data_IF_182534658860
#
_entry.id   IF_182534658860
#
_cell.length_a   1.000
_cell.length_b   1.000
_cell.length_c   1.000
_cell.angle_alpha   90.00
_cell.angle_beta   90.00
_cell.angle_gamma   90.00
#
_symmetry.space_group_name_H-M   'P 1'
#
loop_
_entity.id
_entity.type
_entity.pdbx_description
1 polymer ?
#
# COMPACT_ATOMS: atom_id res chain seq x y z
N UNK A 1 -10.82 15.81 -13.34
CA UNK A 1 -10.88 14.12 -13.60
C UNK A 1 -9.31 14.03 -13.44
N UNK A 2 -9.00 12.94 -11.89
CA UNK A 2 -7.59 12.73 -11.98
C UNK A 2 -7.46 11.57 -12.27
N UNK A 3 -6.60 11.39 -13.57
CA UNK A 3 -6.07 10.48 -14.40
C UNK A 3 -4.59 9.52 -13.61
N UNK A 4 -4.76 8.77 -12.87
CA UNK A 4 -4.44 7.76 -12.53
C UNK A 4 -2.81 7.08 -13.10
N UNK A 5 -2.11 6.97 -13.47
CA UNK A 5 -1.49 6.25 -14.52
C UNK A 5 -0.85 5.56 -13.32
N UNK A 6 -0.82 4.41 -13.55
CA UNK A 6 -0.13 3.00 -13.04
C UNK A 6 0.79 2.20 -13.80
N UNK A 7 2.10 1.85 -13.20
CA UNK A 7 2.91 1.11 -13.72
C UNK A 7 3.08 0.20 -13.32
N UNK A 8 3.33 -1.15 -13.78
CA UNK A 8 4.27 -2.29 -12.70
C UNK A 8 5.69 -2.52 -13.26
N UNK A 9 6.26 -2.91 -12.58
CA UNK A 9 7.62 -2.98 -13.07
C UNK A 9 8.36 -4.26 -12.03
N UNK A 10 9.05 -5.85 -13.14
CA UNK A 10 9.65 -6.46 -12.39
C UNK A 10 10.58 -6.90 -13.08
N UNK A 11 11.35 -7.59 -12.62
CA UNK A 11 12.89 -8.05 -13.58
C UNK A 11 12.26 -9.35 -13.54
N UNK A 12 11.36 -10.19 -13.12
CA UNK A 12 10.99 -11.53 -13.10
C UNK A 12 9.47 -11.51 -14.00
N UNK A 13 9.60 -12.72 -14.75
CA UNK A 13 8.20 -12.60 -15.67
C UNK A 13 7.05 -13.35 -14.63
N UNK A 14 6.29 -14.08 -13.83
CA UNK A 14 6.04 -14.83 -13.71
C UNK A 14 4.59 -13.50 -13.01
N UNK A 15 5.16 -12.83 -12.21
CA UNK A 15 4.36 -11.85 -11.49
C UNK A 15 3.22 -10.87 -12.57
N UNK A 16 4.49 -10.27 -13.84
CA UNK A 16 3.33 -9.40 -14.09
C UNK A 16 2.06 -10.31 -15.56
N UNK A 17 3.02 -11.78 -15.80
CA UNK A 17 1.89 -12.31 -16.50
C UNK A 17 0.61 -13.11 -16.05
N UNK A 18 0.29 -12.99 -14.73
CA UNK A 18 -0.73 -12.49 -14.08
C UNK A 18 -1.80 -11.58 -14.33
N UNK A 19 -0.88 -10.00 -14.09
CA UNK A 19 -1.51 -9.09 -14.55
C UNK A 19 -1.78 -8.92 -15.89
N UNK A 20 -0.87 -9.41 -16.65
CA UNK A 20 -1.10 -9.64 -18.43
C UNK A 20 -2.28 -9.89 -19.06
N UNK A 21 -2.86 -11.42 -18.00
CA UNK A 21 -3.72 -12.81 -18.09
C UNK A 21 -5.06 -12.36 -17.97
N UNK A 22 -5.29 -11.75 -16.73
CA UNK A 22 -5.88 -11.39 -15.26
C UNK A 22 -7.67 -11.31 -15.97
N UNK A 23 -8.24 -11.17 -14.46
CA UNK A 23 -9.37 -10.20 -15.13
C UNK A 23 -8.98 -8.52 -14.97
N UNK A 24 -8.50 -8.28 -14.90
CA UNK A 24 -7.93 -6.51 -14.68
C UNK A 24 -7.04 -6.29 -15.63
N UNK A 25 -6.83 -7.07 -16.61
CA UNK A 25 -5.64 -6.93 -17.70
C UNK A 25 -6.25 -5.78 -18.68
N UNK A 26 -7.11 -5.34 -19.07
CA UNK A 26 -7.60 -4.01 -19.46
C UNK A 26 -7.25 -2.73 -18.89
N UNK A 27 -6.95 -2.70 -17.36
CA UNK A 27 -6.66 -1.23 -16.39
C UNK A 27 -5.32 -0.68 -16.83
N UNK A 28 -4.26 -1.67 -17.48
CA UNK A 28 -2.96 -1.48 -17.80
C UNK A 28 -2.81 -1.73 -19.08
N UNK A 29 -1.96 -0.36 -19.55
CA UNK A 29 -1.62 -0.39 -20.93
C UNK A 29 -0.32 -1.09 -21.05
N UNK A 30 -0.14 -2.38 -22.16
CA UNK A 30 0.85 -3.23 -22.00
C UNK A 30 2.35 -2.55 -22.39
N UNK A 31 2.31 -1.20 -22.62
CA UNK A 31 3.43 -0.96 -22.57
C UNK A 31 4.36 -0.74 -21.22
N UNK A 32 3.32 -0.49 -20.21
CA UNK A 32 3.60 -0.15 -18.68
C UNK A 32 3.74 -1.06 -17.92
N UNK A 33 3.69 -1.96 -18.66
CA UNK A 33 3.91 -3.57 -17.96
C UNK A 33 5.48 -4.27 -18.56
N UNK A 34 6.48 -3.75 -17.38
CA UNK A 34 8.03 -3.40 -17.99
C UNK A 34 8.41 -4.62 -17.33
N UNK A 35 9.06 -5.76 -17.90
CA UNK A 35 9.91 -7.40 -17.99
C UNK A 35 10.92 -7.25 -17.91
N UNK A 36 12.15 -7.23 -17.14
CA UNK A 36 13.26 -7.14 -17.38
C UNK A 36 13.78 -8.86 -17.87
N UNK A 37 14.60 -9.00 -18.61
CA UNK A 37 15.35 -10.30 -18.94
C UNK A 37 16.04 -11.44 -18.52
N UNK A 38 16.62 -10.89 -17.37
CA UNK A 38 17.26 -11.85 -15.87
C UNK A 38 16.15 -11.10 -14.70
N UNK A 39 16.17 -12.54 -13.60
CA UNK A 39 15.58 -12.32 -12.41
C UNK A 39 16.81 -11.50 -11.54
N UNK A 40 16.58 -10.50 -10.36
CA UNK A 40 17.47 -10.30 -9.53
C UNK A 40 17.81 -11.34 -8.13
N UNK A 41 16.69 -12.60 -8.41
CA UNK A 41 17.13 -13.33 -7.69
C UNK A 41 17.24 -13.21 -6.19
N UNK A 42 16.54 -12.41 -5.48
CA UNK A 42 16.32 -11.93 -4.60
C UNK A 42 17.60 -11.22 -3.74
N UNK A 43 18.74 -10.73 -5.04
CA UNK A 43 19.47 -9.96 -4.28
C UNK A 43 19.64 -8.76 -4.99
N UNK A 44 19.40 -7.89 -3.71
CA UNK A 44 19.61 -6.09 -3.80
C UNK A 44 20.64 -5.51 -4.75
N UNK A 45 21.86 -6.37 -4.73
CA UNK A 45 22.65 -5.70 -5.71
C UNK A 45 22.43 -5.97 -7.13
N UNK A 46 22.12 -7.14 -7.68
CA UNK A 46 21.25 -7.20 -8.69
C UNK A 46 20.18 -6.56 -9.19
N UNK A 47 19.36 -6.47 -8.18
CA UNK A 47 18.14 -5.21 -8.44
C UNK A 47 18.73 -3.81 -8.82
N UNK A 48 19.62 -3.47 -7.84
CA UNK A 48 20.19 -2.26 -8.36
C UNK A 48 21.11 -1.95 -8.90
N UNK A 49 22.23 -2.38 -9.46
CA UNK A 49 23.48 -2.69 -10.33
C UNK A 49 23.35 -3.19 -11.30
N UNK A 50 23.10 -4.11 -11.36
CA UNK A 50 23.18 -5.54 -12.48
C UNK A 50 21.95 -5.37 -13.70
N UNK A 51 20.92 -5.91 -12.90
CA UNK A 51 19.97 -6.12 -13.91
C UNK A 51 19.28 -4.67 -13.93
N UNK A 52 18.83 -4.13 -12.88
CA UNK A 52 17.94 -2.83 -12.96
C UNK A 52 18.36 -1.60 -13.57
N UNK A 53 19.75 -1.40 -13.81
CA UNK A 53 20.64 -0.44 -14.59
C UNK A 53 20.02 -0.59 -16.05
N UNK A 54 20.38 -1.90 -16.40
CA UNK A 54 19.67 -2.28 -17.70
C UNK A 54 18.19 -1.56 -17.75
N UNK A 55 16.96 -1.39 -16.38
CA UNK A 55 15.54 -1.29 -17.18
C UNK A 55 15.25 0.13 -16.59
N UNK A 56 16.27 0.63 -16.18
CA UNK A 56 16.03 2.06 -15.00
C UNK A 56 15.44 2.75 -16.24
N UNK A 57 16.31 3.25 -17.49
CA UNK A 57 16.01 4.48 -18.68
C UNK A 57 14.59 3.94 -19.13
N UNK A 58 14.28 2.91 -19.33
CA UNK A 58 13.30 2.40 -19.90
C UNK A 58 11.94 2.73 -19.00
N UNK A 59 12.49 2.78 -17.85
CA UNK A 59 11.36 2.98 -16.81
C UNK A 59 11.11 4.22 -17.00
N UNK A 60 12.04 4.64 -16.52
CA UNK A 60 12.14 6.57 -16.46
C UNK A 60 10.82 6.96 -17.82
N UNK A 61 11.26 6.59 -18.79
CA UNK A 61 10.88 7.30 -20.06
C UNK A 61 9.98 6.85 -20.24
N UNK A 62 9.03 5.78 -19.44
CA UNK A 62 7.65 5.48 -19.24
C UNK A 62 6.94 6.46 -18.14
N UNK A 63 7.36 6.27 -17.19
CA UNK A 63 7.00 7.11 -16.19
C UNK A 63 7.02 9.18 -16.70
N UNK A 64 7.91 9.17 -17.18
CA UNK A 64 7.70 10.48 -18.04
C UNK A 64 6.95 10.66 -18.72
N UNK A 65 6.37 9.51 -19.74
CA UNK A 65 5.29 9.68 -20.51
C UNK A 65 3.77 9.72 -19.99
N UNK A 66 3.70 9.50 -18.43
CA UNK A 66 3.04 9.20 -17.87
C UNK A 66 2.41 10.67 -17.22
N UNK A 67 3.66 11.39 -16.53
CA UNK A 67 3.83 12.50 -15.68
C UNK A 67 3.51 13.30 -17.14
N UNK A 68 3.93 13.67 -18.60
CA UNK A 68 3.87 15.08 -19.69
C UNK A 68 2.30 14.60 -19.77
N UNK A 69 1.40 13.55 -19.38
CA UNK A 69 -0.08 13.39 -19.93
C UNK A 69 -0.94 13.78 -18.39
N UNK A 70 -0.41 14.37 -17.32
CA UNK A 70 -1.05 14.99 -15.89
C UNK A 70 -1.07 16.01 -16.34
N UNK A 71 -2.21 16.95 -16.16
CA UNK A 71 -2.80 17.95 -15.78
C UNK A 71 -1.70 18.59 -14.93
N UNK A 72 -2.04 18.32 -13.65
CA UNK A 72 -0.82 18.29 -12.04
C UNK A 72 -0.80 17.54 -11.50
N UNK A 73 0.51 17.16 -11.74
CA UNK A 73 1.53 15.67 -11.16
C UNK A 73 1.56 16.04 -9.74
N UNK A 74 0.96 15.27 -8.42
CA UNK A 74 1.12 15.74 -7.15
C UNK A 74 2.26 15.01 -6.59
N UNK A 75 2.63 13.67 -6.92
CA UNK A 75 3.35 12.68 -6.74
C UNK A 75 3.51 11.38 -7.15
N UNK A 76 4.22 10.45 -6.41
CA UNK A 76 4.30 8.86 -6.41
C UNK A 76 3.91 7.91 -5.58
N UNK A 77 3.26 7.13 -5.65
CA UNK A 77 2.96 5.82 -4.64
C UNK A 77 3.59 4.87 -5.47
N UNK A 78 4.71 4.37 -4.39
CA UNK A 78 5.56 3.55 -4.78
C UNK A 78 5.00 2.20 -4.01
N UNK A 79 4.52 1.07 -4.13
CA UNK A 79 4.58 -0.09 -3.66
C UNK A 79 5.45 -1.39 -3.81
N UNK A 80 6.27 -1.56 -2.84
CA UNK A 80 7.49 -2.31 -3.04
C UNK A 80 7.33 -3.46 -1.89
N UNK A 81 8.10 -4.66 -2.43
CA UNK A 81 8.67 -5.49 -0.92
C UNK A 81 9.62 -5.24 -0.48
N UNK A 82 9.95 -5.38 0.54
CA UNK A 82 11.72 -5.06 1.26
C UNK A 82 12.59 -6.49 0.95
N UNK A 83 12.13 -7.87 0.79
CA UNK A 83 12.58 -8.94 0.69
C UNK A 83 13.21 -9.15 -0.25
N UNK A 84 12.67 -8.70 -1.58
CA UNK A 84 13.04 -9.22 -2.95
C UNK A 84 14.01 -8.62 -3.64
N UNK A 85 14.61 -9.15 -4.29
CA UNK A 85 15.85 -7.76 -4.94
C UNK A 85 15.22 -7.29 -5.98
N UNK A 86 14.42 -7.35 -6.76
CA UNK A 86 13.74 -6.42 -7.38
C UNK A 86 12.55 -5.18 -6.40
N UNK A 87 12.26 -5.32 -5.48
CA UNK A 87 11.28 -4.70 -4.79
C UNK A 87 12.37 -3.76 -3.87
N UNK A 88 13.11 -4.31 -3.61
CA UNK A 88 14.26 -3.68 -2.79
C UNK A 88 15.55 -2.94 -3.42
N UNK A 89 16.12 -3.39 -4.49
CA UNK A 89 17.24 -3.20 -5.13
C UNK A 89 17.17 -2.28 -6.02
N UNK A 90 16.31 -2.80 -6.96
CA UNK A 90 15.48 -1.83 -8.54
C UNK A 90 14.26 -0.76 -7.64
N UNK A 91 13.53 -0.70 -6.66
CA UNK A 91 13.17 0.33 -6.45
C UNK A 91 14.03 1.60 -5.48
N UNK A 92 15.02 1.07 -4.45
CA UNK A 92 16.30 1.82 -4.44
C UNK A 92 16.38 2.94 -5.55
N UNK A 93 17.02 2.12 -6.62
CA UNK A 93 17.59 3.15 -7.46
C UNK A 93 16.20 3.85 -8.28
N UNK A 94 15.05 3.02 -8.70
CA UNK A 94 14.08 3.84 -8.78
C UNK A 94 13.94 5.54 -8.07
N UNK A 95 14.19 5.39 -6.78
CA UNK A 95 13.65 6.63 -6.12
C UNK A 95 14.59 7.53 -6.15
N UNK A 96 16.04 7.18 -6.46
CA UNK A 96 16.74 8.46 -6.49
C UNK A 96 16.87 8.64 -7.37
N UNK A 97 16.72 8.11 -9.05
CA UNK A 97 16.03 8.54 -9.76
C UNK A 97 14.89 9.62 -10.09
N UNK A 98 13.89 9.07 -9.20
CA UNK A 98 13.07 10.09 -9.54
C UNK A 98 13.15 11.15 -8.70
N UNK A 99 14.01 11.45 -7.52
CA UNK A 99 14.11 12.12 -6.30
C UNK A 99 15.12 12.96 -7.35
N UNK A 100 16.03 12.99 -8.45
CA UNK A 100 16.81 13.76 -8.99
C UNK A 100 15.78 14.69 -10.33
N UNK A 101 14.95 13.94 -10.76
CA UNK A 101 13.64 14.19 -11.82
C UNK A 101 12.46 15.27 -11.31
N UNK A 102 12.30 14.54 -9.81
CA UNK A 102 10.94 15.19 -9.60
C UNK A 102 11.07 15.53 -8.09
N UNK A 103 12.38 16.03 -7.82
CA UNK A 103 12.56 16.48 -6.62
C UNK A 103 11.89 17.15 -5.50
N UNK A 104 10.85 17.81 -6.09
CA UNK A 104 9.67 18.41 -5.50
C UNK A 104 8.68 17.94 -5.27
N UNK A 105 8.30 16.63 -5.72
CA UNK A 105 7.33 16.18 -5.63
C UNK A 105 7.31 14.85 -4.78
N UNK A 106 5.95 14.75 -4.25
CA UNK A 106 5.97 13.74 -2.70
C UNK A 106 5.88 12.01 -2.86
N UNK A 107 6.84 11.69 -2.73
CA UNK A 107 6.93 10.61 -2.74
C UNK A 107 6.51 9.45 -1.56
N UNK A 108 5.49 9.13 -1.80
CA UNK A 108 5.06 7.90 -0.84
C UNK A 108 5.64 6.49 -1.21
N UNK A 109 5.63 5.59 -0.56
CA UNK A 109 6.01 3.80 -0.28
C UNK A 109 5.06 3.43 0.17
N UNK A 110 4.74 2.50 -0.31
CA UNK A 110 3.73 1.40 0.46
C UNK A 110 5.02 -0.04 0.63
N UNK A 111 5.29 -0.59 1.63
CA UNK A 111 6.67 -1.62 1.78
C UNK A 111 6.12 -2.87 2.51
N UNK A 112 6.25 -3.75 2.06
CA UNK A 112 6.06 -4.86 2.24
C UNK A 112 7.04 -5.70 3.38
N UNK A 113 7.06 -5.19 4.82
CA UNK A 113 7.90 -5.94 5.62
C UNK A 113 8.24 -7.12 5.57
N UNK A 114 9.26 -7.91 5.88
CA UNK A 114 9.86 -9.67 5.36
C UNK A 114 8.95 -9.79 7.20
N UNK A 115 8.37 -11.06 6.87
CA UNK A 115 8.04 -12.00 8.27
C UNK A 115 8.61 -13.07 8.16
N UNK A 116 9.02 -13.47 9.59
CA UNK A 116 9.80 -15.23 9.62
C UNK A 116 9.43 -16.01 9.06
N UNK A 117 7.73 -15.78 9.63
CA UNK A 117 6.75 -17.11 9.53
C UNK A 117 6.00 -17.70 7.78
N UNK A 118 6.40 -16.45 6.84
CA UNK A 118 5.98 -16.51 5.47
C UNK A 118 7.30 -15.83 4.64
N UNK A 119 8.53 -15.79 4.94
CA UNK A 119 9.66 -15.57 4.79
C UNK A 119 10.15 -16.79 3.40
N UNK A 120 10.25 -16.54 2.20
CA UNK A 120 10.89 -17.42 1.21
C UNK A 120 12.46 -17.21 0.91
N UNK A 121 13.20 -16.07 1.24
CA UNK A 121 14.58 -16.07 1.24
C UNK A 121 15.28 -15.68 2.68
N UNK A 122 16.73 -16.55 2.59
CA UNK A 122 17.25 -16.65 3.95
C UNK A 122 17.78 -14.67 3.90
N UNK A 123 17.82 -14.51 2.80
CA UNK A 123 18.75 -12.91 2.42
C UNK A 123 18.01 -11.94 2.84
N UNK A 124 16.15 -11.83 3.05
CA UNK A 124 15.28 -10.89 2.98
C UNK A 124 16.15 -9.64 4.13
N UNK A 125 16.07 -9.99 5.31
CA UNK A 125 16.82 -8.85 6.11
C UNK A 125 18.02 -8.25 5.86
N UNK A 126 18.83 -8.41 5.15
CA UNK A 126 19.90 -8.13 4.38
C UNK A 126 19.49 -7.18 3.31
N UNK A 127 18.96 -7.69 2.32
CA UNK A 127 17.88 -6.70 1.90
C UNK A 127 17.25 -5.40 1.82
N UNK A 128 16.16 -5.65 3.42
CA UNK A 128 15.94 -4.89 3.95
C UNK A 128 16.61 -3.86 4.62
N UNK A 129 17.55 -3.95 5.15
CA UNK A 129 18.64 -2.97 5.24
C UNK A 129 18.50 -2.10 4.29
N UNK A 130 19.56 -2.68 3.76
CA UNK A 130 20.09 -2.22 2.35
C UNK A 130 19.08 -0.86 1.75
N UNK A 131 17.82 -1.27 1.51
CA UNK A 131 16.58 -0.75 0.67
C UNK A 131 16.33 0.48 1.85
N UNK A 132 15.65 0.31 2.94
CA UNK A 132 15.57 1.25 4.02
C UNK A 132 17.04 1.85 3.95
N UNK A 133 17.71 2.07 3.85
CA UNK A 133 19.39 2.84 3.85
C UNK A 133 19.08 3.84 2.77
N UNK A 134 18.91 3.03 1.90
CA UNK A 134 18.77 4.38 0.45
C UNK A 134 17.56 4.80 0.32
N UNK A 135 16.02 4.22 0.42
CA UNK A 135 15.11 4.79 0.36
C UNK A 135 14.64 6.18 2.02
N UNK A 136 15.42 5.66 2.43
CA UNK A 136 15.36 6.46 3.96
C UNK A 136 15.21 8.59 3.22
N UNK A 137 15.97 8.80 2.35
CA UNK A 137 16.41 10.18 1.93
C UNK A 137 15.60 10.34 0.65
N UNK A 138 14.77 9.98 0.10
CA UNK A 138 13.93 9.96 -0.97
C UNK A 138 12.96 9.47 -0.82
N UNK A 139 12.49 9.30 0.09
CA UNK A 139 10.74 9.17 0.59
C UNK A 139 10.27 9.93 1.49
N UNK A 140 9.54 10.47 1.57
CA UNK A 140 8.65 11.38 2.24
C UNK A 140 7.57 11.25 2.99
N UNK A 141 6.96 9.60 3.02
CA UNK A 141 5.96 9.12 4.05
C UNK A 141 6.22 7.56 3.30
N UNK A 142 6.48 6.25 4.48
CA UNK A 142 6.40 5.41 3.99
C UNK A 142 5.43 4.39 5.17
N UNK A 143 4.50 3.59 4.31
CA UNK A 143 3.43 2.81 5.38
C UNK A 143 4.00 1.56 5.43
N UNK A 144 4.70 0.78 5.96
CA UNK A 144 5.08 -0.32 6.03
C UNK A 144 3.87 -1.33 6.53
N UNK A 145 4.00 -2.41 6.10
CA UNK A 145 2.86 -3.57 6.10
C UNK A 145 3.43 -4.89 6.73
N UNK A 146 3.13 -5.42 7.78
CA UNK A 146 3.81 -6.46 7.77
C UNK A 146 2.78 -8.06 7.71
N UNK A 147 3.56 -8.84 6.78
CA UNK A 147 2.55 -9.43 6.40
C UNK A 147 2.47 -11.08 7.92
N UNK A 148 3.34 -10.70 9.00
CA UNK A 148 3.20 -11.74 10.04
C UNK A 148 2.00 -11.23 10.46
N UNK A 149 1.57 -10.00 10.72
CA UNK A 149 0.74 -9.45 11.72
C UNK A 149 -0.79 -9.36 10.42
N UNK A 150 -0.84 -9.25 9.50
CA UNK A 150 -2.43 -9.22 8.39
C UNK A 150 -2.41 -11.01 8.63
N UNK A 151 -1.49 -12.07 8.54
CA UNK A 151 -1.74 -13.84 8.43
C UNK A 151 -2.30 -13.70 10.34
N UNK A 152 -1.73 -13.26 10.84
CA UNK A 152 -2.41 -13.19 12.55
C UNK A 152 -3.85 -12.73 12.41
N UNK A 153 -4.12 -11.36 11.84
CA UNK A 153 -5.70 -11.56 11.63
C UNK A 153 -6.57 -11.67 10.99
N UNK A 154 -5.91 -12.07 9.80
CA UNK A 154 -6.87 -13.22 8.85
C UNK A 154 -7.37 -13.94 9.29
N UNK A 155 -6.13 -15.13 10.45
CA UNK A 155 -6.73 -16.49 11.52
C UNK A 155 -7.62 -16.30 13.05
N UNK A 156 -7.27 -15.03 13.16
CA UNK A 156 -7.95 -14.53 14.77
C UNK A 156 -9.18 -13.64 14.25
N UNK A 157 -8.93 -13.00 13.21
CA UNK A 157 -10.85 -12.26 13.41
C UNK A 157 -11.17 -12.81 12.02
N UNK A 158 -10.53 -13.14 11.13
CA UNK A 158 -11.41 -13.61 10.06
C UNK A 158 -11.96 -15.23 10.12
N UNK A 159 -11.14 -15.96 10.84
CA UNK A 159 -11.51 -17.28 11.59
C UNK A 159 -10.79 -18.15 10.15
N UNK A 160 -9.66 -17.73 9.57
CA UNK A 160 -9.08 -18.46 8.34
C UNK A 160 -7.93 -19.27 9.13
N UNK A 161 -8.42 -20.74 8.79
CA UNK A 161 -7.42 -21.47 9.60
C UNK A 161 -6.24 -21.74 8.85
N UNK A 162 -5.99 -21.61 7.38
CA UNK A 162 -4.70 -21.28 6.48
C UNK A 162 -4.84 -20.22 5.74
N UNK A 163 -4.76 -18.66 5.67
CA UNK A 163 -4.70 -17.26 5.00
C UNK A 163 -3.98 -18.20 4.14
N UNK A 164 -4.17 -17.42 2.66
CA UNK A 164 -3.25 -17.72 1.35
C UNK A 164 -2.89 -16.33 1.15
N UNK A 165 -1.83 -15.97 0.39
CA UNK A 165 -1.60 -14.30 0.04
C UNK A 165 -2.79 -13.76 -0.87
N UNK A 166 -3.65 -14.57 -1.46
CA UNK A 166 -5.09 -13.58 -1.87
C UNK A 166 -5.66 -13.10 -0.86
N UNK A 167 -5.68 -14.06 0.52
CA UNK A 167 -6.57 -13.39 1.66
C UNK A 167 -5.67 -11.34 1.95
N UNK A 168 -4.08 -12.00 2.22
CA UNK A 168 -3.30 -11.11 2.73
C UNK A 168 -3.58 -9.74 1.68
N UNK A 169 -3.29 -9.66 0.66
CA UNK A 169 -2.93 -8.86 -0.30
C UNK A 169 -4.58 -8.49 -0.71
N UNK A 170 -5.71 -8.89 -0.09
CA UNK A 170 -7.16 -8.70 -0.49
C UNK A 170 -7.15 -7.40 0.68
N UNK A 171 -6.77 -7.60 1.96
CA UNK A 171 -6.44 -6.53 3.40
C UNK A 171 -5.95 -5.47 3.07
N UNK A 172 -4.56 -6.49 2.20
CA UNK A 172 -3.50 -4.99 2.24
C UNK A 172 -3.97 -3.61 1.00
N UNK A 173 -5.48 -4.45 0.09
CA UNK A 173 -5.65 -3.88 -0.67
C UNK A 173 -7.03 -2.47 -0.29
N UNK A 174 -7.73 -2.99 0.83
CA UNK A 174 -8.28 -2.43 0.99
C UNK A 174 -8.26 -1.26 1.93
N UNK A 175 -6.58 -1.23 3.12
CA UNK A 175 -6.21 -0.17 3.39
C UNK A 175 -5.83 0.80 2.56
N UNK A 176 -4.96 0.53 1.27
CA UNK A 176 -4.52 1.50 0.02
C UNK A 176 -5.78 1.87 -0.62
N UNK A 177 -6.34 1.02 -0.56
CA UNK A 177 -7.94 2.08 -1.35
C UNK A 177 -8.50 2.93 -0.20
N UNK A 178 -8.51 2.55 1.19
CA UNK A 178 -8.94 3.53 1.68
C UNK A 178 -8.23 4.48 2.34
N UNK A 179 -6.56 4.60 1.99
CA UNK A 179 -6.10 5.50 1.85
C UNK A 179 -5.88 6.37 1.09
N UNK A 180 -6.23 5.98 -0.50
CA UNK A 180 -6.30 6.61 -1.59
C UNK A 180 -7.47 7.14 -2.04
N UNK A 181 -8.40 6.85 -0.90
CA UNK A 181 -9.63 7.70 -1.74
C UNK A 181 -10.46 8.63 -1.91
N UNK A 182 -9.70 9.80 -0.25
CA UNK A 182 -9.45 10.99 -0.93
C UNK A 182 -9.27 11.70 -2.37
N UNK A 183 -8.10 10.81 -3.00
CA UNK A 183 -7.42 11.33 -4.30
C UNK A 183 -8.58 10.97 -5.47
N UNK A 184 -9.22 10.18 -5.12
CA UNK A 184 -10.38 9.54 -5.79
C UNK A 184 -11.58 10.19 -6.30
N UNK A 185 -11.60 10.62 -4.91
CA UNK A 185 -13.57 10.88 -4.52
C UNK A 185 -13.43 12.03 -4.10
N UNK A 186 -14.76 12.68 -4.70
CA UNK A 186 -14.86 14.90 -3.88
C UNK A 186 -15.49 13.70 -2.76
N UNK A 187 -15.26 14.53 -1.63
CA UNK A 187 -15.76 14.24 -0.29
C UNK A 187 -15.07 16.02 0.67
N UNK A 188 -15.77 15.50 2.11
CA UNK A 188 -15.46 16.66 3.10
C UNK A 188 -14.24 16.88 3.31
N UNK A 189 -12.76 16.13 2.95
CA UNK A 189 -11.81 15.47 3.46
C UNK A 189 -10.74 14.90 1.82
N UNK A 190 -10.51 16.31 1.69
CA UNK A 190 -9.60 16.09 -0.04
C UNK A 190 -8.42 16.42 0.91
N UNK A 191 -8.02 14.97 1.35
CA UNK A 191 -6.27 14.83 1.16
C UNK A 191 -5.30 14.53 0.15
N UNK A 192 -4.67 15.44 0.04
CA UNK A 192 -3.53 16.16 -1.31
C UNK A 192 -1.80 15.01 -0.69
N UNK A 193 -1.24 14.82 -1.24
CA UNK A 193 -0.07 13.52 -1.40
C UNK A 193 0.68 14.19 0.36
N UNK A 194 0.92 16.17 -0.48
CA UNK A 194 1.66 17.00 0.64
C UNK A 194 1.17 16.89 1.97
N UNK A 195 -0.16 16.23 1.93
CA UNK A 195 -1.09 16.53 3.28
C UNK A 195 -0.39 15.77 4.43
N UNK A 196 -0.63 14.55 3.76
CA UNK A 196 0.58 13.20 4.44
C UNK A 196 1.87 13.70 5.15
N UNK A 197 1.98 14.16 4.12
CA UNK A 197 3.96 14.52 4.86
C UNK A 197 3.58 15.68 5.93
N UNK A 198 2.68 16.50 5.96
CA UNK A 198 2.59 17.52 6.91
C UNK A 198 1.97 17.38 7.86
N UNK A 199 1.15 16.07 7.69
CA UNK A 199 0.17 15.89 8.76
C UNK A 199 0.93 15.11 9.81
N UNK A 200 1.46 13.90 9.07
CA UNK A 200 2.06 12.69 9.83
C UNK A 200 3.32 12.48 9.97
N UNK A 201 4.34 13.48 9.52
CA UNK A 201 5.26 13.19 9.22
C UNK A 201 5.96 14.39 10.30
N UNK A 202 6.66 14.13 11.66
CA UNK A 202 7.06 14.98 12.79
C UNK A 202 8.46 15.70 12.06
N UNK A 203 9.14 14.41 11.45
CA UNK A 203 10.58 15.09 11.57
C UNK A 203 10.86 14.63 10.02
N UNK A 204 11.72 15.06 9.02
CA UNK A 204 11.82 14.06 8.01
C UNK A 204 12.45 12.64 7.86
N UNK A 205 13.42 12.35 8.84
CA UNK A 205 13.40 11.33 8.73
C UNK A 205 12.71 9.80 9.98
N UNK A 206 11.84 10.57 10.34
CA UNK A 206 10.52 9.95 11.03
C UNK A 206 9.67 9.98 10.01
N UNK A 207 9.56 9.11 9.20
CA UNK A 207 8.52 9.02 8.09
C UNK A 207 8.00 7.56 7.95
N UNK A 208 7.52 7.07 9.12
CA UNK A 208 6.84 5.73 9.42
C UNK A 208 5.82 6.17 9.93
N UNK A 209 4.49 6.50 9.14
CA UNK A 209 3.24 5.72 9.86
C UNK A 209 2.76 4.78 10.25
N UNK A 210 2.04 4.26 11.36
CA UNK A 210 1.34 3.41 11.76
C UNK A 210 0.10 3.50 11.09
N UNK A 211 -0.42 2.48 10.52
CA UNK A 211 -1.87 1.98 9.81
C UNK A 211 -2.87 1.13 10.74
N UNK A 212 -3.51 1.79 11.12
CA UNK A 212 -4.98 0.62 11.61
C UNK A 212 -6.22 0.46 11.01
N UNK A 213 -6.72 -0.47 10.26
CA UNK A 213 -7.68 -1.14 9.86
C UNK A 213 -8.88 -1.41 10.66
N UNK A 214 -10.14 -0.84 10.57
CA UNK A 214 -11.32 -1.68 11.61
C UNK A 214 -12.20 -1.06 11.17
N UNK A 215 -13.49 -2.19 11.45
CA UNK A 215 -13.56 -3.39 11.72
C UNK A 215 -12.92 -4.62 10.66
N UNK A 216 -12.23 -5.20 10.99
CA UNK A 216 -12.05 -6.74 10.64
C UNK A 216 -12.31 -8.28 11.22
N UNK A 217 -13.41 -9.06 11.07
CA UNK A 217 -14.61 -9.74 11.78
C UNK A 217 -15.00 -10.44 10.66
N UNK A 218 -15.41 -11.69 11.42
CA UNK A 218 -15.62 -12.57 10.17
C UNK A 218 -17.46 -12.54 10.35
N UNK A 219 -18.18 -12.84 9.61
CA UNK A 219 -19.99 -12.50 9.73
C UNK A 219 -20.26 -13.29 10.41
N UNK A 220 -19.75 -14.17 11.24
CA UNK A 220 -20.11 -15.14 12.12
C UNK A 220 -19.60 -14.22 13.54
N UNK A 221 -18.65 -14.05 13.44
CA UNK A 221 -18.57 -13.02 14.76
C UNK A 221 -18.91 -11.58 14.95
N UNK A 222 -19.57 -11.09 14.19
CA UNK A 222 -19.98 -9.77 14.35
C UNK A 222 -21.27 -9.55 14.61
N UNK A 223 -22.21 -11.63 14.27
CA UNK A 223 -23.43 -11.58 14.70
C UNK A 223 -23.36 -11.85 16.55
N UNK A 224 -22.67 -12.17 16.93
CA UNK A 224 -22.41 -12.67 18.62
C UNK A 224 -21.84 -11.53 19.11
N UNK A 225 -20.85 -10.35 18.51
CA UNK A 225 -20.20 -9.62 19.35
C UNK A 225 -21.20 -8.49 19.10
N UNK A 226 -21.67 -7.64 20.01
CA UNK A 226 -22.29 -6.28 20.30
C UNK A 226 -21.35 -5.27 20.24
N UNK A 227 -21.01 -4.90 18.82
CA UNK A 227 -20.06 -4.05 17.89
C UNK A 227 -20.65 -2.62 18.30
N UNK A 228 -20.37 -2.54 19.81
CA UNK A 228 -20.53 -0.72 19.94
C UNK A 228 -19.72 -0.11 18.94
N UNK A 229 -19.86 0.81 18.12
CA UNK A 229 -18.95 2.04 17.43
C UNK A 229 -17.98 2.44 18.21
N UNK A 230 -18.27 3.27 19.19
CA UNK A 230 -17.21 3.59 20.48
C UNK A 230 -16.07 2.82 20.97
N UNK A 231 -16.38 1.02 21.09
CA UNK A 231 -15.63 0.80 21.66
C UNK A 231 -14.51 0.14 20.47
N UNK A 232 -14.77 -0.44 19.93
CA UNK A 232 -13.88 -1.36 18.71
C UNK A 232 -12.72 0.06 18.71
N UNK A 233 -13.13 1.41 18.54
CA UNK A 233 -12.27 2.61 18.17
C UNK A 233 -11.97 3.07 19.51
N UNK A 234 -12.13 2.49 20.41
CA UNK A 234 -11.83 2.96 22.01
C UNK A 234 -10.45 1.57 22.50
N UNK A 235 -10.97 0.91 22.33
CA UNK A 235 -10.04 -0.80 22.30
C UNK A 235 -8.48 -0.97 21.80
N UNK A 236 -8.75 0.13 20.26
CA UNK A 236 -7.62 0.03 19.53
C UNK A 236 -6.90 1.26 20.36
N UNK A 237 -7.31 3.02 20.53
CA UNK A 237 -6.69 3.44 20.79
C UNK A 237 -5.93 3.37 22.46
N UNK A 238 -6.44 2.34 23.21
CA UNK A 238 -5.65 2.06 24.66
C UNK A 238 -4.77 1.33 24.84
N UNK A 239 -4.51 0.07 23.72
CA UNK A 239 -3.49 -0.33 23.25
C UNK A 239 -2.16 0.00 23.08
N UNK A 240 -2.48 1.26 22.24
CA UNK A 240 -1.37 1.54 21.63
C UNK A 240 -0.94 2.76 22.31
N UNK A 241 -1.03 3.32 23.27
CA UNK A 241 -0.38 4.41 24.29
C UNK A 241 0.44 5.04 24.12
N UNK A 242 1.67 4.40 23.33
CA UNK A 242 3.09 4.93 23.28
C UNK A 242 2.80 5.51 21.91
N UNK A 243 3.13 6.94 21.70
CA UNK A 243 3.98 8.02 21.09
C UNK A 243 4.07 7.93 19.67
N UNK A 244 3.19 7.15 18.49
CA UNK A 244 3.75 6.72 17.32
C UNK A 244 2.22 7.70 16.58
N UNK A 245 2.46 8.53 15.64
CA UNK A 245 1.46 9.33 15.04
C UNK A 245 0.12 8.06 13.71
N UNK A 246 -0.72 7.95 14.46
CA UNK A 246 -1.37 6.75 13.82
C UNK A 246 -2.74 7.73 13.24
N UNK A 247 -2.79 6.87 11.88
CA UNK A 247 -3.25 7.45 10.63
C UNK A 247 -4.74 6.48 10.97
N UNK A 248 -5.37 7.42 11.31
CA UNK A 248 -7.20 6.92 11.77
C UNK A 248 -7.78 6.99 10.15
N UNK A 249 -7.71 5.98 9.58
CA UNK A 249 -8.54 5.44 8.32
C UNK A 249 -9.76 5.54 8.85
N UNK A 250 -10.42 6.35 8.56
CA UNK A 250 -12.01 6.82 9.23
C UNK A 250 -13.09 6.35 8.01
N UNK A 251 -13.15 5.12 7.84
CA UNK A 251 -14.21 4.60 7.10
C UNK A 251 -15.68 5.12 7.01
N UNK A 252 -15.47 6.18 7.05
CA UNK A 252 -16.79 7.02 6.38
C UNK A 252 -18.01 6.42 5.79
N UNK A 253 -17.58 6.20 4.41
CA UNK A 253 -18.14 5.11 3.89
C UNK A 253 -19.48 4.19 3.38
N UNK A 254 -18.71 3.23 4.50
CA UNK A 254 -19.53 1.87 4.98
C UNK A 254 -20.54 2.60 6.33
N UNK A 255 -19.91 2.96 7.01
CA UNK A 255 -21.56 3.86 7.95
C UNK A 255 -22.66 4.89 7.48
N UNK A 256 -22.68 5.73 6.33
CA UNK A 256 -23.75 6.06 5.65
C UNK A 256 -24.34 4.90 5.24
N UNK A 257 -24.10 4.00 4.99
CA UNK A 257 -25.11 3.09 3.85
C UNK A 257 -25.70 1.90 4.80
N UNK A 258 -25.12 1.16 6.01
CA UNK A 258 -25.42 0.83 7.03
C UNK A 258 -26.44 1.60 8.02
N UNK A 259 -26.14 3.05 8.27
CA UNK A 259 -26.90 3.82 8.73
C UNK A 259 -28.33 3.76 8.38
N UNK A 260 -28.34 4.86 6.86
CA UNK A 260 -29.52 4.58 6.27
C UNK A 260 -30.06 3.50 6.19
N UNK A 261 -29.77 2.17 6.16
CA UNK A 261 -30.73 0.80 5.92
C UNK A 261 -31.17 0.52 7.41
N UNK A 262 -30.42 1.35 8.37
CA UNK A 262 -30.94 1.02 9.57
C UNK A 262 -32.38 1.80 10.05
N UNK A 263 -31.95 3.01 9.85
CA UNK A 263 -33.21 4.11 9.35
C UNK A 263 -34.72 3.45 8.45
N UNK A 264 -34.17 3.11 7.91
CA UNK A 264 -35.24 2.77 7.01
C UNK A 264 -36.14 1.89 7.15
N UNK A 265 -35.54 0.77 7.82
CA UNK A 265 -35.67 -0.41 8.51
C UNK A 265 -36.79 -0.15 9.67
N UNK A 266 -36.55 0.98 10.87
CA UNK A 266 -36.68 1.72 11.77
C UNK A 266 -38.44 2.24 11.15
N UNK A 267 -38.17 3.27 10.22
CA UNK A 267 -39.53 3.68 9.74
C UNK A 267 -40.45 2.99 9.14
N UNK A 268 -40.12 1.62 8.80
CA UNK A 268 -41.18 0.83 8.12
C UNK A 268 -41.71 0.10 9.51
N UNK A 269 -41.13 -0.03 10.35
CA UNK A 269 -41.80 -0.53 11.81
C UNK A 269 -42.26 0.16 12.50
N UNK A 270 -42.78 1.64 12.07
CA UNK A 270 -43.52 2.77 12.72
C UNK A 270 -44.91 3.07 12.51
N UNK A 271 -44.53 2.49 11.15
CA UNK A 271 -45.94 2.26 9.84
C UNK A 271 -47.08 1.61 9.99
N UNK A 272 -47.14 0.43 10.85
CA UNK A 272 -47.66 -0.88 10.32
C UNK A 272 -48.37 -0.72 12.11
#
# INVERSE_FOLDING_TARGET
MIQSGSSSYNLGYLPLDEVRTGTYRQLFHPEQLITGKEDAANNYARGHYTVGKELIDVVLDRTRKLTDQCTGLQGFLVFHSFGGGTGSGFTSLLMERLSVDYGKKSKLEFSVYPAPQVSTAVVEPYNSILTTHSTLEHSDCAFMVDNEAIYDICRRNLDIERPTYSNLNRLISQIVSSITASLRFDGALNVDLTEFQTNLVPYPRIHFPLATYAPVISAEKAYHEPCHKAQIISNWFLEHDNELTVVQIKLTSVHKVAAESSARTEISSVSN
#
